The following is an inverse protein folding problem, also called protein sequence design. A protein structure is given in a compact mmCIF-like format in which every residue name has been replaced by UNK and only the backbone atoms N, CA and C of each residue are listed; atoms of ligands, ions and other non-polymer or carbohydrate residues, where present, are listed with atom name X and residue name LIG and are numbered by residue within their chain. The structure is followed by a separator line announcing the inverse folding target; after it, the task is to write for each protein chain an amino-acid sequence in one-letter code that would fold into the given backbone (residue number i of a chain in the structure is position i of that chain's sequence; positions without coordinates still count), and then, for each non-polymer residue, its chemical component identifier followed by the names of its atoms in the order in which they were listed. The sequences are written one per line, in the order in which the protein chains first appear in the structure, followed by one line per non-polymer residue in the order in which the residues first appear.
data_IF_315339895575
#
_entry.id   IF_315339895575
#
_cell.length_a   1.000
_cell.length_b   1.000
_cell.length_c   1.000
_cell.angle_alpha   90.00
_cell.angle_beta   90.00
_cell.angle_gamma   90.00
#
_symmetry.space_group_name_H-M   'P 1'
#
loop_
_entity.id
_entity.type
_entity.pdbx_description
1 polymer ?
#
# COMPACT_ATOMS: atom_id res chain seq x y z
N UNK A 1 0.86 -2.40 -12.00
CA UNK A 1 -0.31 -1.32 -11.61
C UNK A 1 0.20 -0.83 -10.37
N UNK A 2 -0.18 0.56 -9.83
CA UNK A 2 1.06 1.28 -9.44
C UNK A 2 0.81 2.19 -8.80
N UNK A 3 0.47 2.42 -7.52
CA UNK A 3 -0.46 3.18 -6.46
C UNK A 3 0.77 3.86 -5.46
N UNK A 4 1.40 5.00 -6.19
CA UNK A 4 2.27 5.80 -5.01
C UNK A 4 1.95 6.17 -3.81
N UNK A 5 0.84 6.19 -3.30
CA UNK A 5 0.10 6.79 -2.30
C UNK A 5 -0.62 5.70 -1.40
N UNK A 6 -0.17 5.76 -0.02
CA UNK A 6 -1.65 4.89 0.66
C UNK A 6 -2.84 6.44 0.49
N UNK A 7 -3.97 5.89 0.17
CA UNK A 7 -5.14 6.23 0.66
C UNK A 7 -6.27 6.03 1.80
N UNK A 8 -7.19 6.58 1.92
CA UNK A 8 -8.49 5.81 2.37
C UNK A 8 -8.30 5.66 4.08
N UNK A 9 -8.59 4.56 4.40
CA UNK A 9 -8.05 3.66 5.61
C UNK A 9 -6.63 3.40 6.09
N UNK A 10 -6.00 3.25 5.03
CA UNK A 10 -4.86 2.25 4.81
C UNK A 10 -3.80 3.81 5.11
N UNK A 11 -4.03 5.03 4.68
CA UNK A 11 -2.94 6.33 5.08
C UNK A 11 -3.07 6.38 6.54
N UNK A 12 -4.68 6.62 7.17
CA UNK A 12 -5.32 7.21 8.58
C UNK A 12 -4.38 5.91 9.49
N UNK A 13 -4.28 4.61 9.29
CA UNK A 13 -3.42 3.57 10.00
C UNK A 13 -2.05 4.06 10.01
N UNK A 14 -1.52 4.26 8.96
CA UNK A 14 -0.09 5.04 8.94
C UNK A 14 0.16 6.17 9.62
N UNK A 15 -0.78 7.12 9.61
CA UNK A 15 -0.56 8.58 10.36
C UNK A 15 -0.68 7.99 11.63
N UNK A 16 -1.63 6.92 11.72
CA UNK A 16 -1.63 6.77 13.90
C UNK A 16 -0.64 5.93 14.59
N UNK A 17 -0.20 5.17 13.53
CA UNK A 17 1.03 4.68 13.41
C UNK A 17 2.38 5.20 13.71
N UNK A 18 2.91 6.19 13.14
CA UNK A 18 3.66 7.59 12.89
C UNK A 18 3.28 7.99 14.06
N UNK A 19 2.43 8.68 14.59
CA UNK A 19 1.95 9.64 16.24
C UNK A 19 2.66 8.39 16.97
N UNK A 20 2.11 7.05 16.78
CA UNK A 20 2.68 6.24 17.93
C UNK A 20 4.02 5.39 17.81
N UNK A 21 4.46 6.06 17.25
CA UNK A 21 5.98 5.10 17.01
C UNK A 21 6.89 6.52 17.81
N UNK A 22 7.32 5.88 19.05
CA UNK A 22 8.53 6.15 19.66
C UNK A 22 9.96 5.81 18.80
N UNK A 23 10.61 7.26 17.75
CA UNK A 23 11.43 7.09 16.78
C UNK A 23 12.91 6.88 17.69
N UNK A 24 13.36 7.10 18.85
CA UNK A 24 14.18 7.12 19.99
C UNK A 24 14.45 5.75 20.50
N UNK A 25 12.97 5.15 20.54
CA UNK A 25 13.06 3.69 21.13
C UNK A 25 12.99 2.77 20.43
N UNK A 26 12.28 3.07 19.00
CA UNK A 26 12.14 2.51 17.59
C UNK A 26 11.21 1.02 18.31
N UNK A 27 10.03 1.72 18.85
CA UNK A 27 9.04 0.93 19.68
C UNK A 27 7.71 1.63 19.04
N UNK A 28 6.81 0.72 19.30
CA UNK A 28 5.36 1.27 19.01
C UNK A 28 4.62 1.41 20.26
N UNK A 29 3.71 2.56 20.52
CA UNK A 29 2.68 2.25 21.82
C UNK A 29 2.02 0.87 21.67
N UNK A 30 1.85 0.40 22.85
CA UNK A 30 0.88 -0.84 22.82
C UNK A 30 -0.13 -0.62 22.12
N UNK A 31 -0.43 -1.95 22.22
CA UNK A 31 -1.32 -1.96 20.27
C UNK A 31 -2.71 -1.78 20.70
N UNK A 32 -3.18 -1.93 22.24
CA UNK A 32 -4.70 -1.48 22.46
C UNK A 32 -4.78 0.04 22.25
N UNK A 33 -3.86 0.62 22.72
CA UNK A 33 -3.72 2.08 22.04
C UNK A 33 -4.09 2.28 20.61
N UNK A 34 -3.15 1.75 19.98
CA UNK A 34 -3.38 1.85 18.82
C UNK A 34 -4.77 1.69 17.88
N UNK A 35 -5.12 0.41 18.50
CA UNK A 35 -6.53 -0.23 18.24
C UNK A 35 -7.63 1.13 18.35
N UNK A 36 -7.71 1.58 19.61
CA UNK A 36 -7.99 2.41 20.21
C UNK A 36 -8.63 3.68 19.48
N UNK A 37 -7.15 4.23 19.00
CA UNK A 37 -6.87 5.37 17.62
C UNK A 37 -7.19 5.07 16.68
N UNK A 38 -7.31 4.15 16.11
CA UNK A 38 -7.95 3.41 14.72
C UNK A 38 -9.34 3.54 15.04
N UNK A 39 -10.15 3.26 16.10
CA UNK A 39 -11.74 2.69 16.18
C UNK A 39 -12.39 4.49 16.54
N UNK A 40 -10.91 5.13 16.71
CA UNK A 40 -11.60 6.66 16.98
C UNK A 40 -11.68 7.50 15.60
N UNK A 41 -10.77 6.70 14.77
CA UNK A 41 -10.39 7.56 13.64
C UNK A 41 -12.40 7.29 12.10
N UNK A 42 -12.54 8.10 12.49
CA UNK A 42 -13.55 8.69 11.50
C UNK A 42 -13.26 7.97 10.13
N UNK A 43 -12.69 8.08 9.54
CA UNK A 43 -11.66 7.63 8.28
C UNK A 43 -12.31 6.03 8.34
N UNK A 44 -11.82 5.43 8.64
CA UNK A 44 -11.48 4.16 9.01
C UNK A 44 -12.91 3.42 9.87
N UNK A 45 -13.91 4.23 10.41
CA UNK A 45 -15.41 4.15 10.65
C UNK A 45 -16.12 4.48 9.42
N UNK A 46 -16.09 5.63 8.43
CA UNK A 46 -16.88 5.43 7.89
C UNK A 46 -16.90 5.15 6.03
N UNK A 47 -15.72 4.23 6.15
CA UNK A 47 -15.42 3.77 5.08
C UNK A 47 -16.36 1.97 4.70
N UNK A 48 -17.29 1.71 5.67
CA UNK A 48 -17.92 0.88 5.25
C UNK A 48 -17.51 -0.28 6.33
N UNK A 49 -18.58 -1.38 6.73
CA UNK A 49 -18.45 -1.99 7.84
C UNK A 49 -17.08 -2.13 8.45
N UNK A 50 -16.67 -1.22 9.32
CA UNK A 50 -15.98 -1.31 10.72
C UNK A 50 -15.14 -2.36 10.50
N UNK A 51 -16.01 -4.17 10.89
CA UNK A 51 -15.49 -5.41 11.22
C UNK A 51 -14.99 -5.79 9.91
N UNK A 52 -15.42 -5.64 8.63
CA UNK A 52 -14.50 -5.58 7.70
C UNK A 52 -13.11 -4.57 7.73
N UNK A 53 -12.91 -3.77 7.57
CA UNK A 53 -11.90 -2.78 7.73
C UNK A 53 -11.12 -2.95 8.62
N UNK A 54 -11.59 -3.87 9.95
CA UNK A 54 -10.66 -3.96 10.99
C UNK A 54 -9.85 -5.42 10.80
N UNK A 55 -10.68 -5.99 10.07
CA UNK A 55 -10.29 -7.47 9.29
C UNK A 55 -8.69 -7.17 8.54
N UNK A 56 -9.03 -6.32 7.78
CA UNK A 56 -7.86 -5.94 6.96
C UNK A 56 -6.95 -4.61 7.64
N UNK A 57 -6.78 -4.00 8.70
CA UNK A 57 -6.17 -3.10 9.26
C UNK A 57 -5.16 -4.09 9.97
N UNK A 58 -5.50 -5.19 10.76
CA UNK A 58 -4.63 -5.59 11.31
C UNK A 58 -3.83 -6.42 10.93
N UNK A 59 -3.50 -6.82 9.54
CA UNK A 59 -2.09 -7.34 8.77
C UNK A 59 -1.85 -6.35 8.27
N UNK A 60 -2.20 -5.44 8.05
CA UNK A 60 -1.50 -4.12 7.17
C UNK A 60 -0.63 -3.48 8.26
N UNK A 61 -1.09 -3.27 9.57
CA UNK A 61 -0.54 -2.87 10.60
C UNK A 61 0.99 -3.49 11.44
N UNK A 62 0.58 -4.67 11.57
CA UNK A 62 1.31 -5.62 11.64
C UNK A 62 2.64 -5.59 10.52
N UNK A 63 2.54 -5.53 9.20
CA UNK A 63 3.12 -5.50 8.52
C UNK A 63 3.76 -4.38 8.49
N UNK A 64 3.65 -3.03 8.97
CA UNK A 64 4.04 -1.88 8.80
C UNK A 64 4.72 -1.66 9.79
N UNK A 65 4.22 -2.58 11.24
CA UNK A 65 5.32 -2.42 12.38
C UNK A 65 6.39 -3.13 11.98
N UNK A 66 6.67 -4.04 11.28
CA UNK A 66 7.66 -4.87 11.35
C UNK A 66 8.41 -4.20 10.15
N UNK A 67 7.87 -3.84 8.80
CA UNK A 67 8.85 -3.15 8.19
C UNK A 67 9.50 -1.73 8.89
N UNK A 68 8.95 -1.01 10.31
CA UNK A 68 9.21 0.07 10.88
C UNK A 68 10.20 -0.09 11.87
N UNK A 69 10.36 -1.77 12.41
CA UNK A 69 10.72 -2.53 13.17
C UNK A 69 12.74 -2.72 12.31
N UNK A 70 12.31 -2.24 11.07
CA UNK A 70 13.81 -3.25 10.03
C UNK A 70 14.26 -1.60 10.01
N UNK A 71 13.29 -0.82 9.03
CA UNK A 71 13.63 0.54 8.27
C UNK A 71 13.82 1.31 9.16
N UNK A 72 13.40 1.44 10.06
CA UNK A 72 12.92 2.90 11.13
C UNK A 72 11.63 3.76 10.90
N UNK A 73 11.73 4.87 11.06
CA UNK A 73 10.13 6.08 11.15
C UNK A 73 10.15 5.96 9.45
N UNK A 74 11.34 5.99 8.46
CA UNK A 74 11.17 6.02 7.05
C UNK A 74 9.98 5.00 6.36
N UNK A 75 10.11 3.29 7.19
CA UNK A 75 8.92 2.61 7.21
C UNK A 75 7.21 3.21 6.80
N UNK A 76 6.97 4.31 7.95
CA UNK A 76 5.64 4.85 7.81
C UNK A 76 5.47 6.17 7.37
N UNK A 77 6.47 6.28 6.29
CA UNK A 77 6.52 7.30 5.14
C UNK A 77 4.67 7.05 4.09
N UNK A 78 4.29 8.07 4.39
CA UNK A 78 3.32 8.34 2.92
C UNK A 78 3.43 7.52 1.33
N UNK A 79 4.58 8.16 1.26
CA UNK A 79 5.44 7.30 0.45
C UNK A 79 6.68 6.90 0.10
N UNK A 80 7.29 6.36 -0.61
CA UNK A 80 8.75 5.46 -0.82
C UNK A 80 9.75 6.75 -0.90
N UNK A 81 10.40 6.22 -0.65
CA UNK A 81 11.91 7.44 -0.64
C UNK A 81 12.31 7.90 -1.77
N UNK A 82 11.52 6.98 -2.92
CA UNK A 82 11.93 6.99 -4.51
C UNK A 82 10.44 6.55 -5.11
N UNK A 83 10.39 6.93 -6.51
CA UNK A 83 9.49 7.17 -7.53
C UNK A 83 9.44 5.12 -7.65
N UNK A 84 8.11 4.87 -7.24
CA UNK A 84 8.15 3.11 -7.31
C UNK A 84 7.89 2.93 -8.99
N UNK A 85 7.15 3.99 -10.02
CA UNK A 85 7.07 4.17 -11.13
C UNK A 85 8.12 4.31 -11.94
N UNK A 86 9.19 5.32 -11.58
CA UNK A 86 10.52 5.68 -12.15
C UNK A 86 11.19 4.09 -11.89
N UNK A 87 11.37 3.78 -11.02
CA UNK A 87 12.55 2.45 -10.65
C UNK A 87 12.12 1.54 -11.72
N UNK A 88 10.89 1.07 -11.82
CA UNK A 88 10.25 -0.30 -12.56
C UNK A 88 10.50 0.23 -14.12
N UNK A 89 10.09 1.36 -14.16
CA UNK A 89 10.42 1.84 -15.68
C UNK A 89 11.86 2.00 -16.43
N UNK A 90 12.65 2.26 -15.27
CA UNK A 90 14.36 2.15 -15.67
C UNK A 90 14.61 0.52 -15.64
N UNK A 91 14.06 -0.46 -15.00
CA UNK A 91 14.25 -1.82 -14.91
C UNK A 91 13.41 -2.77 -15.98
N UNK A 92 12.72 -2.10 -16.71
CA UNK A 92 11.45 -2.86 -17.51
C UNK A 92 12.06 -3.73 -18.37
N UNK A 93 13.26 -3.47 -19.23
CA UNK A 93 13.63 -4.43 -20.26
C UNK A 93 14.19 -5.83 -19.57
N UNK A 94 14.83 -5.57 -17.85
CA UNK A 94 14.89 -6.80 -17.67
C UNK A 94 13.95 -7.44 -17.16
N UNK A 95 13.15 -6.64 -16.47
CA UNK A 95 11.78 -7.41 -15.89
C UNK A 95 11.42 -8.53 -17.35
N UNK A 96 11.17 -7.32 -18.51
CA UNK A 96 10.30 -8.48 -19.84
C UNK A 96 11.10 -9.45 -20.12
N UNK A 97 13.01 -9.74 -19.46
CA UNK A 97 13.08 -10.78 -20.51
C UNK A 97 13.40 -12.13 -18.99
N UNK A 98 13.34 -11.15 -17.95
CA UNK A 98 13.85 -12.30 -16.89
C UNK A 98 12.22 -12.80 -16.71
N UNK A 99 11.22 -12.18 -17.13
CA UNK A 99 9.81 -13.12 -17.20
C UNK A 99 9.19 -13.43 -18.66
N UNK A 100 10.29 -13.42 -19.22
CA UNK A 100 9.53 -14.00 -20.86
C UNK A 100 8.73 -13.33 -21.56
N UNK A 101 8.02 -12.33 -21.33
CA UNK A 101 7.30 -11.69 -21.37
C UNK A 101 7.62 -10.91 -22.90
N UNK A 102 6.53 -10.46 -23.84
CA UNK A 102 7.09 -9.93 -25.26
C UNK A 102 6.77 -8.27 -25.18
N UNK A 103 5.71 -8.27 -24.63
CA UNK A 103 5.01 -6.51 -23.47
C UNK A 103 4.64 -6.70 -21.86
N UNK A 104 5.45 -5.30 -21.86
CA UNK A 104 5.64 -5.05 -20.38
C UNK A 104 4.76 -3.43 -20.17
N UNK A 105 3.85 -3.53 -19.27
CA UNK A 105 4.04 -1.61 -18.94
C UNK A 105 3.50 -1.59 -17.26
N UNK A 106 4.03 -0.43 -17.06
CA UNK A 106 3.88 -0.33 -15.59
C UNK A 106 3.07 1.24 -15.56
N UNK A 107 1.87 1.39 -15.24
CA UNK A 107 0.65 2.05 -14.96
C UNK A 107 0.15 1.96 -14.03
N UNK A 108 -0.26 3.44 -13.58
CA UNK A 108 -1.17 3.91 -12.56
C UNK A 108 -2.33 3.98 -12.34
N UNK A 109 -2.56 3.26 -11.06
CA UNK A 109 -4.32 3.15 -11.04
C UNK A 109 -4.72 4.88 -10.67
N UNK A 110 -4.16 5.79 -10.65
CA UNK A 110 -4.74 7.10 -10.33
C UNK A 110 -4.77 7.65 -12.07
N UNK A 111 -4.40 7.14 -12.59
CA UNK A 111 -4.60 7.28 -14.40
C UNK A 111 -6.02 6.91 -15.03
N UNK A 112 -7.18 7.05 -15.16
CA UNK A 112 -8.83 6.20 -15.31
C UNK A 112 -8.06 5.80 -17.15
N UNK A 113 -7.35 6.22 -17.74
CA UNK A 113 -7.00 5.32 -19.19
C UNK A 113 -6.51 4.48 -18.81
N UNK A 114 -5.53 4.34 -17.96
CA UNK A 114 -4.99 3.05 -17.50
C UNK A 114 -5.19 1.85 -16.81
N UNK A 115 -6.49 2.57 -15.96
CA UNK A 115 -7.31 1.53 -15.22
C UNK A 115 -8.61 0.83 -16.51
N UNK A 116 -8.43 1.53 -17.34
CA UNK A 116 -9.54 0.98 -18.68
C UNK A 116 -8.57 0.08 -19.55
N UNK A 117 -6.95 -0.03 -19.71
CA UNK A 117 -6.32 -1.18 -19.89
C UNK A 117 -6.22 -2.05 -19.57
N UNK A 118 -6.87 -2.45 -18.30
CA UNK A 118 -7.10 -3.71 -17.54
C UNK A 118 -8.56 -4.67 -18.03
N UNK A 119 -9.31 -3.70 -18.86
CA UNK A 119 -10.99 -4.31 -19.11
C UNK A 119 -11.44 -5.22 -18.24
N UNK A 120 -11.83 -6.42 -18.79
CA UNK A 120 -12.45 -7.13 -17.74
C UNK A 120 -11.91 -7.84 -16.67
N UNK A 121 -10.48 -7.58 -16.65
CA UNK A 121 -9.40 -7.53 -15.72
C UNK A 121 -9.14 -6.37 -14.75
N UNK A 122 -9.99 -5.44 -14.61
CA UNK A 122 -10.51 -4.23 -13.74
C UNK A 122 -10.88 -4.57 -12.44
N UNK A 123 -11.56 -5.42 -12.10
CA UNK A 123 -11.78 -6.06 -11.23
C UNK A 123 -10.62 -6.61 -9.88
N UNK A 124 -9.70 -6.89 -10.59
CA UNK A 124 -8.48 -7.80 -10.14
C UNK A 124 -8.08 -6.42 -8.93
N UNK A 125 -7.94 -5.09 -9.76
CA UNK A 125 -7.69 -3.80 -8.93
C UNK A 125 -8.49 -3.21 -7.66
N UNK A 126 -9.38 -3.88 -7.82
CA UNK A 126 -10.24 -3.73 -6.66
C UNK A 126 -10.04 -5.05 -5.80
N UNK A 127 -9.91 -6.17 -5.79
CA UNK A 127 -10.01 -7.34 -4.83
C UNK A 127 -8.22 -7.11 -4.75
N UNK A 128 -7.19 -6.78 -5.21
CA UNK A 128 -6.11 -6.31 -5.19
C UNK A 128 -5.43 -5.26 -5.18
N UNK A 129 -6.10 -4.30 -4.12
CA UNK A 129 -5.57 -2.93 -4.60
C UNK A 129 -4.10 -2.64 -4.39
N UNK A 130 -3.36 -2.17 -5.50
CA UNK A 130 -1.81 -1.88 -4.88
C UNK A 130 -1.72 -0.48 -4.11
N UNK A 131 -0.63 -0.93 -3.41
CA UNK A 131 -0.09 -0.16 -2.41
C UNK A 131 1.34 0.51 -2.48
N UNK A 132 1.71 1.27 -2.23
CA UNK A 132 3.40 1.81 -2.35
C UNK A 132 4.12 0.27 -1.47
N UNK A 133 4.89 0.43 -2.80
CA UNK A 133 6.49 -0.82 -2.37
C UNK A 133 5.27 -2.35 -2.74
N UNK A 134 4.29 -2.56 -3.18
CA UNK A 134 3.58 -3.79 -3.61
C UNK A 134 2.66 -3.26 -4.53
N UNK A 135 3.01 -3.75 -5.62
CA UNK A 135 2.21 -3.33 -6.89
C UNK A 135 1.07 -4.24 -7.15
N UNK A 136 0.18 -4.27 -8.00
CA UNK A 136 -0.33 -5.47 -8.64
C UNK A 136 -0.40 -5.47 -10.06
N UNK A 137 -0.09 -6.95 -10.40
CA UNK A 137 0.28 -7.46 -11.74
C UNK A 137 -1.33 -8.14 -12.40
N UNK A 138 -1.28 -7.85 -13.28
CA UNK A 138 -2.37 -8.45 -14.04
C UNK A 138 -1.63 -8.79 -15.64
N UNK A 139 -1.96 -10.06 -16.06
CA UNK A 139 -1.22 -11.12 -17.14
C UNK A 139 -2.16 -11.16 -18.23
N UNK A 140 -1.91 -10.43 -19.14
CA UNK A 140 -2.60 -11.41 -20.40
C UNK A 140 -2.65 -11.88 -21.11
N UNK A 141 -3.15 -13.26 -21.63
CA UNK A 141 -2.95 -14.17 -22.49
C UNK A 141 -3.13 -13.96 -23.60
#
# INVERSE_FOLDING_TARGET
YVKEEYEGWKKECVNILFDKFDSKKRTFAPDEEILKALEQSRAISQEGNLNETKKQCMPFIKFKKDQASKLGAAALDKKLPFGEIDVLQENLEFIKRQLGLEHVEILSVTDPNAVSKAGSHASILQQTAPSPGSPTSIFFS
#
